data_IF_348466574835
#
_entry.id   IF_348466574835
#
_cell.length_a   1.000
_cell.length_b   1.000
_cell.length_c   1.000
_cell.angle_alpha   90.00
_cell.angle_beta   90.00
_cell.angle_gamma   90.00
#
_symmetry.space_group_name_H-M   'P 1'
#
loop_
_entity.id
_entity.type
_entity.pdbx_description
1 polymer ?
#
# COMPACT_ATOMS: atom_id res chain seq x y z
N UNK A 1 21.19 -53.22 -12.23
CA UNK A 1 21.29 -51.37 -12.03
C UNK A 1 19.82 -51.38 -11.59
N UNK A 2 19.42 -50.75 -10.80
CA UNK A 2 19.59 -49.74 -10.06
C UNK A 2 20.05 -49.51 -8.42
N UNK A 3 20.92 -49.45 -8.15
CA UNK A 3 21.23 -49.13 -6.65
C UNK A 3 20.52 -48.20 -5.77
N UNK A 4 19.66 -48.40 -5.06
CA UNK A 4 19.07 -47.47 -4.35
C UNK A 4 19.70 -47.50 -3.21
N UNK A 5 20.33 -46.28 -2.99
CA UNK A 5 21.37 -45.49 -1.94
C UNK A 5 20.42 -45.39 -0.45
N UNK A 6 20.48 -45.78 0.36
CA UNK A 6 19.59 -45.46 1.44
C UNK A 6 20.13 -44.15 1.98
N UNK A 7 19.78 -43.68 2.20
CA UNK A 7 19.89 -41.96 2.37
C UNK A 7 19.96 -42.15 4.09
N UNK A 8 21.30 -41.85 4.96
CA UNK A 8 20.70 -42.24 6.05
C UNK A 8 20.41 -41.25 6.76
N UNK A 9 19.53 -41.38 8.10
CA UNK A 9 19.16 -40.52 9.09
C UNK A 9 19.61 -39.15 9.51
N UNK A 10 20.90 -38.82 9.24
CA UNK A 10 21.85 -37.34 9.41
C UNK A 10 21.45 -36.56 7.91
N UNK A 11 21.75 -36.90 6.73
CA UNK A 11 20.91 -36.70 5.68
C UNK A 11 19.49 -35.64 5.64
N UNK A 12 18.75 -36.83 5.96
CA UNK A 12 17.43 -36.38 6.02
C UNK A 12 17.44 -34.81 7.33
N UNK A 13 18.10 -34.90 8.46
CA UNK A 13 17.98 -33.82 9.66
C UNK A 13 18.62 -32.48 8.52
N UNK A 14 19.92 -32.83 7.68
CA UNK A 14 20.33 -31.88 7.19
C UNK A 14 19.27 -31.27 6.59
N UNK A 15 18.85 -32.47 5.25
CA UNK A 15 17.80 -31.32 4.67
C UNK A 15 16.55 -30.75 4.92
N UNK A 16 16.22 -30.87 6.16
CA UNK A 16 15.12 -30.76 6.82
C UNK A 16 15.80 -29.26 7.44
N UNK A 17 16.97 -29.01 7.59
CA UNK A 17 17.06 -27.49 8.61
C UNK A 17 17.71 -26.74 7.26
N UNK A 18 18.32 -27.18 6.28
CA UNK A 18 18.64 -26.42 5.01
C UNK A 18 17.04 -26.16 4.30
N UNK A 19 15.72 -26.70 4.20
CA UNK A 19 14.89 -26.15 3.62
C UNK A 19 13.94 -25.67 5.38
N UNK A 20 14.20 -25.41 6.22
CA UNK A 20 13.82 -24.46 7.07
C UNK A 20 14.67 -23.20 7.17
N UNK A 21 15.99 -22.83 6.88
CA UNK A 21 16.18 -21.76 6.96
C UNK A 21 16.25 -21.44 5.58
N UNK A 22 16.26 -21.73 4.51
CA UNK A 22 15.88 -21.23 3.46
C UNK A 22 14.75 -20.48 3.55
N UNK A 23 13.44 -21.48 4.02
CA UNK A 23 12.63 -20.55 4.50
C UNK A 23 12.16 -19.40 5.17
N UNK A 24 12.94 -19.35 6.08
CA UNK A 24 13.27 -18.06 7.19
C UNK A 24 13.69 -16.89 6.24
N UNK A 25 14.91 -17.04 5.55
CA UNK A 25 15.49 -16.24 3.81
C UNK A 25 14.56 -15.35 3.30
N UNK A 26 13.01 -16.46 2.78
CA UNK A 26 12.36 -15.71 2.08
C UNK A 26 11.35 -14.76 2.77
N UNK A 27 10.70 -14.89 3.89
CA UNK A 27 10.30 -13.96 4.44
C UNK A 27 10.82 -12.47 5.09
N UNK A 28 11.79 -11.90 3.99
CA UNK A 28 12.30 -10.61 4.56
C UNK A 28 12.77 -9.68 3.78
N UNK A 29 11.70 -9.56 2.51
CA UNK A 29 11.89 -8.88 1.61
C UNK A 29 11.05 -7.36 2.61
N UNK A 30 11.69 -6.48 2.81
CA UNK A 30 11.67 -5.08 3.70
C UNK A 30 11.45 -4.39 2.45
N UNK A 31 10.64 -3.74 2.33
CA UNK A 31 10.62 -3.06 1.22
C UNK A 31 11.06 -1.71 1.52
N UNK A 32 12.03 -1.04 0.92
CA UNK A 32 12.75 -0.52 1.16
C UNK A 32 12.32 1.36 1.48
N UNK A 33 12.05 1.77 2.43
CA UNK A 33 11.86 3.29 2.65
C UNK A 33 12.72 4.05 2.10
N UNK A 34 11.79 4.88 1.40
CA UNK A 34 12.62 6.17 0.52
C UNK A 34 12.44 7.04 1.27
N UNK A 35 13.93 7.78 1.39
CA UNK A 35 14.57 9.27 2.29
C UNK A 35 13.48 10.47 2.31
N UNK A 36 12.65 10.19 4.08
CA UNK A 36 12.31 11.15 4.43
C UNK A 36 10.88 10.11 4.83
N UNK A 37 10.72 9.67 5.08
CA UNK A 37 9.32 8.35 5.26
C UNK A 37 10.00 7.85 6.58
N UNK A 38 8.82 7.47 7.20
CA UNK A 38 9.04 7.17 8.29
C UNK A 38 7.66 6.45 8.77
N UNK A 39 7.23 4.97 9.02
CA UNK A 39 6.53 4.49 9.86
C UNK A 39 5.72 4.91 11.33
N UNK A 40 6.68 6.05 11.25
CA UNK A 40 6.24 6.46 12.63
C UNK A 40 6.15 8.16 13.04
N UNK A 41 6.36 8.72 11.40
CA UNK A 41 6.02 10.14 11.25
C UNK A 41 5.20 10.99 11.71
N UNK A 42 4.04 10.40 12.36
CA UNK A 42 3.02 11.29 12.72
C UNK A 42 2.75 10.53 14.85
N UNK A 43 3.99 10.03 15.09
CA UNK A 43 3.49 9.51 16.10
C UNK A 43 3.56 10.54 17.78
N UNK A 44 4.29 11.22 17.23
CA UNK A 44 4.47 12.52 18.16
C UNK A 44 3.25 13.44 18.06
N UNK A 45 3.38 14.00 16.95
CA UNK A 45 2.25 14.98 16.56
C UNK A 45 0.46 14.53 16.52
N UNK A 46 0.15 13.48 15.80
CA UNK A 46 -0.93 12.95 15.76
C UNK A 46 -0.69 11.63 16.17
N UNK A 47 -0.94 11.05 17.50
CA UNK A 47 -0.66 9.82 17.77
C UNK A 47 -1.71 8.38 17.25
N UNK A 48 -3.12 9.59 17.39
CA UNK A 48 -4.38 9.03 17.15
C UNK A 48 -4.56 9.17 15.51
N UNK A 49 -3.49 9.68 14.35
CA UNK A 49 -3.70 9.45 12.89
C UNK A 49 -4.71 8.20 12.62
N UNK A 50 -3.85 7.62 12.41
CA UNK A 50 -4.22 6.38 11.65
C UNK A 50 -5.74 5.50 11.97
N UNK A 51 -5.83 5.85 13.83
CA UNK A 51 -6.91 5.12 13.76
C UNK A 51 -8.21 6.07 13.67
N UNK A 52 -8.02 7.54 13.87
CA UNK A 52 -9.17 8.12 13.26
C UNK A 52 -9.56 8.09 11.59
N UNK A 53 -8.39 7.66 10.94
CA UNK A 53 -8.54 7.49 9.54
C UNK A 53 -9.25 6.16 8.92
N UNK A 54 -8.59 5.27 10.15
CA UNK A 54 -9.49 4.04 9.97
C UNK A 54 -10.51 3.89 10.10
N UNK A 55 -11.40 4.83 11.67
CA UNK A 55 -12.97 4.44 11.95
C UNK A 55 -13.45 5.52 10.90
N UNK A 56 -12.93 6.71 10.42
CA UNK A 56 -13.43 6.91 8.98
C UNK A 56 -13.66 6.51 7.93
N UNK A 57 -13.00 5.27 7.34
CA UNK A 57 -13.17 4.87 6.60
C UNK A 57 -13.76 3.10 6.45
N UNK A 58 -13.75 3.25 8.27
CA UNK A 58 -14.88 2.08 8.37
C UNK A 58 -16.66 2.30 8.32
N UNK A 59 -16.42 3.69 8.26
CA UNK A 59 -17.72 4.04 8.62
C UNK A 59 -17.98 4.09 7.03
N UNK A 60 -17.44 4.61 6.35
CA UNK A 60 -17.74 4.85 4.80
C UNK A 60 -17.78 3.79 4.06
N UNK A 61 -16.78 2.53 3.88
CA UNK A 61 -17.19 1.42 3.38
C UNK A 61 -18.55 0.21 4.32
N UNK A 62 -18.88 0.44 5.19
CA UNK A 62 -19.65 -0.21 5.85
C UNK A 62 -21.32 0.07 5.16
N UNK A 63 -20.86 1.47 4.10
CA UNK A 63 -22.31 2.78 3.60
C UNK A 63 -22.24 2.17 2.05
N UNK A 64 -21.17 2.36 1.95
CA UNK A 64 -20.80 1.67 0.40
C UNK A 64 -19.00 1.68 0.43
N UNK A 65 -19.05 -0.39 -0.02
CA UNK A 65 -18.11 -0.85 0.02
C UNK A 65 -16.88 -0.36 -1.27
N UNK A 66 -17.65 0.03 -2.35
CA UNK A 66 -17.21 0.51 -3.54
C UNK A 66 -16.04 1.35 -3.43
N UNK A 67 -16.06 2.27 -2.40
CA UNK A 67 -15.36 3.73 -2.02
C UNK A 67 -14.42 3.10 -2.12
N UNK A 68 -14.19 1.87 -1.15
CA UNK A 68 -12.47 1.59 -0.80
C UNK A 68 -11.97 1.27 -2.40
N UNK A 69 -12.09 1.25 -3.39
CA UNK A 69 -11.69 1.06 -4.48
C UNK A 69 -11.68 2.01 -5.08
N UNK A 70 -12.41 3.44 -5.13
CA UNK A 70 -12.18 4.54 -5.70
C UNK A 70 -11.12 5.37 -4.56
N UNK A 71 -11.10 5.16 -3.39
CA UNK A 71 -9.88 5.68 -3.13
C UNK A 71 -8.55 5.20 -3.20
N UNK A 72 -8.32 3.70 -3.50
CA UNK A 72 -7.32 3.13 -4.19
C UNK A 72 -7.10 3.43 -5.45
N UNK A 73 -7.98 3.65 -6.27
CA UNK A 73 -7.73 4.68 -7.52
C UNK A 73 -7.42 5.69 -7.60
N UNK A 74 -7.57 6.76 -6.59
CA UNK A 74 -7.36 8.09 -6.42
C UNK A 74 -6.16 8.45 -6.07
N UNK A 75 -5.38 7.54 -5.22
CA UNK A 75 -3.96 6.87 -5.14
C UNK A 75 -3.32 7.03 -5.86
N UNK A 76 -3.43 5.71 -6.58
CA UNK A 76 -2.82 5.23 -7.44
C UNK A 76 -2.64 6.70 -9.06
N UNK A 77 -3.70 7.08 -9.35
CA UNK A 77 -3.48 8.43 -9.85
C UNK A 77 -2.92 9.82 -9.44
N UNK A 78 -3.11 10.08 -8.58
CA UNK A 78 -1.87 11.01 -7.41
C UNK A 78 -0.16 10.23 -8.06
N UNK A 79 0.27 9.34 -7.19
CA UNK A 79 1.23 8.65 -7.55
C UNK A 79 1.90 8.62 -9.10
N UNK A 80 0.94 7.71 -9.85
CA UNK A 80 1.43 7.76 -11.29
C UNK A 80 2.09 9.05 -11.79
N UNK A 81 1.38 10.61 -11.87
CA UNK A 81 1.57 11.47 -12.48
C UNK A 81 2.67 12.35 -11.28
N UNK A 82 3.95 12.59 -11.67
CA UNK A 82 4.88 13.49 -10.64
C UNK A 82 5.07 13.27 -9.28
N UNK A 83 3.85 12.51 -8.58
CA UNK A 83 4.50 11.43 -7.56
C UNK A 83 3.22 11.41 -6.38
N UNK A 84 2.96 11.13 -5.58
CA UNK A 84 2.23 10.33 -4.25
C UNK A 84 2.70 12.86 -3.44
N UNK A 85 1.79 13.47 -3.97
CA UNK A 85 1.87 14.96 -3.67
C UNK A 85 0.43 15.74 -3.24
N UNK A 86 -0.42 14.74 -3.64
CA UNK A 86 -1.76 15.08 -3.13
C UNK A 86 -1.97 16.01 -4.03
N UNK A 87 -1.85 16.54 -5.70
CA UNK A 87 -2.04 17.45 -6.44
C UNK A 87 -3.18 16.96 -7.12
N UNK A 88 -3.85 16.00 -7.57
CA UNK A 88 -5.03 15.37 -8.17
C UNK A 88 -6.41 15.75 -7.13
N UNK A 89 -5.77 16.29 -5.97
CA UNK A 89 -6.93 17.04 -5.10
C UNK A 89 -7.53 18.70 -5.18
N UNK A 90 -5.91 18.90 -6.08
CA UNK A 90 -6.76 20.02 -5.64
C UNK A 90 -7.58 21.04 -6.59
N UNK A 91 -8.37 21.93 -7.12
CA UNK A 91 -9.17 22.31 -8.10
C UNK A 91 -8.27 23.76 -8.43
N UNK A 92 -8.79 24.01 -9.86
CA UNK A 92 -7.53 24.68 -10.75
C UNK A 92 -7.47 26.06 -9.72
N UNK A 93 -6.82 26.63 -10.35
CA UNK A 93 -6.85 28.03 -10.10
C UNK A 93 -5.82 29.31 -11.40
N UNK A 94 -5.90 30.81 -10.92
CA UNK A 94 -5.85 31.39 -12.20
C UNK A 94 -4.10 31.13 -12.50
N UNK A 95 -3.79 30.33 -11.67
CA UNK A 95 -1.71 30.02 -11.95
C UNK A 95 -1.84 28.63 -12.91
N UNK A 96 -2.96 27.98 -12.81
CA UNK A 96 -2.60 26.51 -13.90
C UNK A 96 -4.38 25.97 -13.85
N UNK A 97 -4.52 24.75 -14.21
CA UNK A 97 -5.01 24.07 -14.34
C UNK A 97 -5.64 22.91 -13.24
N UNK A 98 -6.75 22.32 -12.43
CA UNK A 98 -6.72 21.21 -12.32
C UNK A 98 -6.34 20.09 -12.96
N UNK A 99 -5.35 18.58 -12.30
CA UNK A 99 -5.15 17.83 -12.58
C UNK A 99 -6.72 17.02 -12.89
N UNK A 100 -7.73 17.14 -11.93
CA UNK A 100 -8.80 16.25 -11.82
C UNK A 100 -9.55 16.60 -13.42
N UNK A 101 -8.96 17.73 -14.31
CA UNK A 101 -9.44 17.57 -15.64
C UNK A 101 -8.75 17.07 -16.58
N UNK A 102 -7.43 16.41 -16.43
CA UNK A 102 -6.83 15.67 -17.01
C UNK A 102 -7.60 13.90 -17.47
N UNK A 103 -7.25 13.61 -18.98
CA UNK A 103 -7.92 12.47 -19.17
C UNK A 103 -8.18 11.36 -18.23
N UNK A 104 -6.99 10.39 -17.81
CA UNK A 104 -7.17 9.81 -16.81
C UNK A 104 -7.88 10.08 -15.68
N UNK A 105 -7.98 11.41 -15.08
CA UNK A 105 -8.29 11.69 -13.95
C UNK A 105 -10.11 11.60 -14.40
N UNK A 106 -10.27 12.17 -15.36
CA UNK A 106 -12.26 12.11 -15.45
C UNK A 106 -13.09 11.30 -14.75
N UNK A 107 -12.32 10.13 -15.18
CA UNK A 107 -13.00 8.75 -14.39
C UNK A 107 -12.98 8.40 -13.09
N UNK A 108 -12.19 9.31 -12.07
CA UNK A 108 -12.05 8.97 -10.98
C UNK A 108 -13.51 9.12 -9.67
N UNK A 109 -13.71 8.53 -9.05
CA UNK A 109 -15.36 8.85 -8.40
C UNK A 109 -15.34 10.00 -7.72
N UNK A 110 -16.49 11.06 -7.63
CA UNK A 110 -16.08 12.07 -7.41
C UNK A 110 -16.35 12.16 -5.81
N UNK A 111 -17.20 11.57 -5.17
CA UNK A 111 -17.53 10.74 -3.54
C UNK A 111 -15.73 10.74 -2.96
N UNK A 112 -15.04 9.75 -4.01
CA UNK A 112 -13.44 9.71 -3.00
C UNK A 112 -12.89 11.20 -2.52
N UNK A 113 -13.40 12.27 -3.56
CA UNK A 113 -12.58 13.42 -2.97
C UNK A 113 -13.16 13.87 -1.53
N UNK A 114 -14.79 13.75 -1.86
CA UNK A 114 -15.44 14.10 -0.48
C UNK A 114 -15.01 13.19 0.49
N UNK A 115 -14.67 12.11 0.49
CA UNK A 115 -14.37 11.37 1.80
C UNK A 115 -12.92 11.63 2.42
N UNK A 116 -11.97 12.25 1.22
CA UNK A 116 -10.86 13.28 1.41
C UNK A 116 -10.66 13.82 2.72
N UNK A 117 -11.98 15.20 2.23
CA UNK A 117 -12.32 16.42 2.62
C UNK A 117 -13.22 15.94 4.09
N UNK A 118 -14.32 15.16 3.96
CA UNK A 118 -14.70 14.77 5.51
C UNK A 118 -13.65 14.46 6.46
#
# INVERSE_FOLDING_TARGET
SETMASVSSGCLFSLILIVFSSLAVASRAQVPIVSGLSYTFYNSSCPNLTTIVRNHLNQTFKNDTTQAAGLLRLHFHDCFVQGCDGSVLLDGSASGPSEKNATPNLTLRPEAFKIIND
#
